data_IF_264520336080
#
_entry.id   IF_264520336080
#
_cell.length_a   1.000
_cell.length_b   1.000
_cell.length_c   1.000
_cell.angle_alpha   90.00
_cell.angle_beta   90.00
_cell.angle_gamma   90.00
#
_symmetry.space_group_name_H-M   'P 1'
#
loop_
_entity.id
_entity.type
_entity.pdbx_description
1 polymer ?
#
# COMPACT_ATOMS: atom_id res chain seq x y z
N UNK A 1 -8.92 -14.35 17.99
CA UNK A 1 -8.89 -13.69 19.07
C UNK A 1 -7.71 -12.66 18.74
N UNK A 2 -6.75 -13.11 19.27
CA UNK A 2 -5.54 -12.03 19.95
C UNK A 2 -5.10 -11.35 18.63
N UNK A 3 -4.95 -11.47 17.02
CA UNK A 3 -4.92 -10.57 16.19
C UNK A 3 -5.82 -9.25 15.87
N UNK A 4 -7.00 -9.62 16.47
CA UNK A 4 -8.33 -8.58 16.58
C UNK A 4 -7.66 -7.28 17.54
N UNK A 5 -7.60 -7.90 18.58
CA UNK A 5 -7.49 -7.54 20.11
C UNK A 5 -6.10 -6.43 19.92
N UNK A 6 -5.41 -6.88 19.13
CA UNK A 6 -3.87 -6.47 19.00
C UNK A 6 -3.29 -5.56 18.10
N UNK A 7 -4.50 -5.43 17.32
CA UNK A 7 -4.29 -4.84 15.68
C UNK A 7 -3.82 -3.38 15.58
N UNK A 8 -2.76 -2.49 15.48
CA UNK A 8 -1.91 -1.66 15.86
C UNK A 8 -1.88 -1.38 16.89
N UNK A 9 -1.60 -2.37 17.89
CA UNK A 9 -1.40 -1.98 19.17
C UNK A 9 -0.11 -2.19 19.91
N UNK A 10 0.68 -2.10 18.80
CA UNK A 10 2.11 -2.73 18.87
C UNK A 10 3.27 -1.45 18.69
N UNK A 11 2.61 -0.33 18.05
CA UNK A 11 3.43 0.95 17.86
C UNK A 11 2.30 2.28 19.21
N UNK A 12 1.64 1.91 19.79
CA UNK A 12 1.06 2.66 20.86
C UNK A 12 1.37 3.08 21.92
N UNK A 13 1.70 3.79 22.65
CA UNK A 13 2.32 4.24 24.10
C UNK A 13 1.27 5.00 25.01
N UNK A 14 0.80 4.32 25.89
CA UNK A 14 -0.58 5.00 26.84
C UNK A 14 0.31 5.53 27.98
N UNK A 15 1.53 5.08 28.51
CA UNK A 15 1.91 5.87 29.79
C UNK A 15 3.84 6.21 28.76
N UNK A 16 4.24 7.08 29.29
CA UNK A 16 5.35 7.87 28.64
C UNK A 16 7.09 6.83 29.69
N UNK A 17 6.58 6.11 30.38
CA UNK A 17 7.69 5.09 30.96
C UNK A 17 7.36 3.78 30.36
N UNK A 18 6.05 3.37 29.66
CA UNK A 18 6.03 2.43 29.76
C UNK A 18 6.70 1.83 28.14
N UNK A 19 6.93 0.65 27.80
CA UNK A 19 7.73 0.40 26.64
C UNK A 19 6.12 0.47 25.34
N UNK A 20 6.03 0.53 24.14
CA UNK A 20 5.48 0.23 23.34
C UNK A 20 4.30 -0.34 22.78
N UNK A 21 3.07 -0.90 23.10
CA UNK A 21 2.38 -2.13 22.95
C UNK A 21 2.32 -2.68 24.22
N UNK A 22 2.92 -2.04 25.32
CA UNK A 22 2.46 -2.87 27.03
C UNK A 22 1.07 -2.93 27.11
N UNK A 23 0.67 -4.52 27.12
CA UNK A 23 -0.55 -4.81 28.10
C UNK A 23 -0.47 -4.50 29.81
N UNK A 24 -1.64 -3.57 30.12
CA UNK A 24 -1.58 -3.30 31.28
C UNK A 24 -2.16 -4.44 32.66
N UNK A 25 -3.21 -5.03 31.87
CA UNK A 25 -3.93 -6.38 32.40
C UNK A 25 -2.68 -7.53 32.22
N UNK A 26 -1.85 -7.48 31.33
CA UNK A 26 -0.91 -8.88 31.39
C UNK A 26 0.84 -8.60 31.88
N UNK A 27 0.64 -7.23 32.30
CA UNK A 27 1.91 -6.70 32.52
C UNK A 27 3.08 -7.18 31.81
N UNK A 28 2.76 -7.06 30.68
CA UNK A 28 4.18 -8.10 29.61
C UNK A 28 3.58 -7.38 28.10
N UNK A 29 5.13 -7.15 27.25
CA UNK A 29 4.82 -6.49 25.42
C UNK A 29 4.37 -7.27 24.86
N UNK A 30 3.59 -6.89 23.92
CA UNK A 30 2.88 -7.79 22.76
C UNK A 30 4.13 -8.31 21.96
N UNK A 31 4.59 -9.43 22.11
CA UNK A 31 5.66 -10.17 21.02
C UNK A 31 5.37 -9.84 19.60
N UNK A 32 4.51 -9.72 18.91
CA UNK A 32 4.29 -9.57 17.69
C UNK A 32 3.23 -8.21 17.64
N UNK A 33 3.96 -7.03 16.73
CA UNK A 33 3.78 -5.51 16.77
C UNK A 33 3.18 -5.40 15.79
N UNK A 34 3.22 -6.15 14.55
CA UNK A 34 3.25 -6.01 12.71
C UNK A 34 2.11 -6.77 12.57
N UNK A 35 1.26 -6.39 13.21
CA UNK A 35 -0.53 -7.47 12.87
C UNK A 35 -1.32 -6.78 11.81
N UNK A 36 -1.25 -8.01 10.51
CA UNK A 36 -2.09 -7.22 9.24
C UNK A 36 -3.64 -8.03 8.94
N UNK A 37 -4.17 -7.44 9.14
CA UNK A 37 -5.82 -8.17 9.17
C UNK A 37 -5.81 -8.19 7.19
N UNK A 38 -6.32 -9.19 6.95
CA UNK A 38 -6.45 -9.26 5.88
C UNK A 38 -7.90 -9.38 4.72
N UNK A 39 -8.97 -9.97 5.96
CA UNK A 39 -10.40 -10.50 5.41
C UNK A 39 -11.47 -9.45 6.50
N UNK A 40 -10.39 -8.62 7.53
CA UNK A 40 -11.41 -7.28 8.04
C UNK A 40 -10.70 -6.69 8.38
N UNK A 41 -11.53 -5.05 8.49
CA UNK A 41 -10.98 -3.94 8.36
C UNK A 41 -11.42 -3.36 9.92
N UNK A 42 -10.71 -2.57 10.50
CA UNK A 42 -11.12 -1.89 11.90
C UNK A 42 -12.34 -0.81 11.51
N UNK A 43 -13.25 -0.79 11.82
CA UNK A 43 -14.38 -0.14 11.75
C UNK A 43 -14.82 1.28 12.83
N UNK A 44 -14.37 0.92 13.83
CA UNK A 44 -14.62 1.30 14.64
C UNK A 44 -13.50 1.05 16.13
N UNK A 45 -13.02 1.79 16.97
CA UNK A 45 -12.21 1.56 17.85
C UNK A 45 -12.67 2.57 19.38
N UNK A 46 -12.93 2.33 20.40
CA UNK A 46 -13.21 3.34 21.59
C UNK A 46 -11.90 3.87 21.57
N UNK A 47 -12.15 5.39 22.49
CA UNK A 47 -11.14 5.73 22.96
C UNK A 47 -10.00 5.22 24.10
N UNK A 48 -10.49 4.31 24.99
CA UNK A 48 -9.48 3.87 26.08
C UNK A 48 -9.79 1.94 25.10
N UNK A 49 -9.80 1.52 24.12
CA UNK A 49 -9.93 0.68 23.34
C UNK A 49 -10.44 -1.04 24.04
N UNK A 50 -11.22 -0.56 24.96
CA UNK A 50 -12.14 -1.51 25.25
C UNK A 50 -13.06 -2.12 24.65
N UNK A 51 -13.68 -1.85 23.66
CA UNK A 51 -14.55 -2.12 22.53
C UNK A 51 -13.94 -1.77 20.95
N UNK A 52 -13.54 -2.72 20.45
CA UNK A 52 -13.35 -2.79 18.68
C UNK A 52 -14.19 -3.63 17.52
N UNK A 53 -14.37 -2.87 16.51
CA UNK A 53 -15.97 -3.31 16.12
C UNK A 53 -15.00 -3.56 14.65
N UNK A 54 -15.33 -4.65 13.96
CA UNK A 54 -14.56 -5.16 12.99
C UNK A 54 -15.57 -5.37 11.32
N UNK A 55 -15.73 -4.90 10.62
CA UNK A 55 -16.16 -4.88 9.24
C UNK A 55 -15.40 -6.29 8.54
N UNK A 56 -16.45 -7.43 7.96
CA UNK A 56 -15.60 -7.80 6.81
C UNK A 56 -15.52 -7.18 5.78
N UNK A 57 -14.69 -7.43 5.50
CA UNK A 57 -14.61 -6.52 4.01
C UNK A 57 -15.24 -7.64 2.66
N UNK A 58 -15.45 -6.76 1.38
CA UNK A 58 -16.63 -7.96 0.37
C UNK A 58 -15.30 -8.41 -0.34
N UNK A 59 -15.42 -9.81 -1.04
CA UNK A 59 -14.85 -10.76 -1.64
C UNK A 59 -14.02 -9.78 -2.42
N UNK A 60 -14.63 -8.54 -3.00
CA UNK A 60 -13.77 -7.93 -4.40
C UNK A 60 -12.70 -7.05 -3.67
N UNK A 61 -12.58 -6.46 -2.66
CA UNK A 61 -11.82 -5.87 -2.17
C UNK A 61 -10.75 -6.56 -1.28
N UNK A 62 -10.87 -7.73 -1.35
CA UNK A 62 -9.72 -8.44 -0.89
C UNK A 62 -9.17 -8.99 -2.19
N UNK A 63 -7.66 -9.15 -2.59
CA UNK A 63 -6.86 -9.32 -3.12
C UNK A 63 -6.63 -10.95 -3.30
N UNK A 64 -8.04 -11.63 -3.32
CA UNK A 64 -7.99 -13.49 -3.07
C UNK A 64 -7.12 -14.56 -4.07
N UNK A 65 -6.21 -13.37 -5.17
CA UNK A 65 -5.43 -13.97 -5.66
C UNK A 65 -4.19 -14.41 -5.31
N UNK A 66 -4.22 -15.69 -4.98
CA UNK A 66 -3.03 -16.03 -4.44
C UNK A 66 -1.78 -15.47 -5.50
N UNK A 67 -0.15 -15.04 -4.89
CA UNK A 67 1.07 -14.79 -5.52
C UNK A 67 1.31 -16.38 -5.86
N UNK A 68 1.35 -16.40 -7.58
CA UNK A 68 1.99 -17.43 -8.54
C UNK A 68 3.44 -17.29 -8.61
N UNK A 69 4.08 -18.02 -7.44
CA UNK A 69 5.65 -17.80 -7.09
C UNK A 69 5.98 -17.92 -8.88
N UNK A 70 7.20 -17.29 -9.20
CA UNK A 70 8.22 -16.99 -10.22
C UNK A 70 8.28 -18.13 -11.08
N UNK A 71 8.71 -19.41 -10.87
CA UNK A 71 8.60 -20.62 -11.10
C UNK A 71 7.18 -20.91 -12.23
N UNK A 72 5.99 -20.90 -11.39
CA UNK A 72 4.81 -21.50 -12.09
C UNK A 72 4.44 -20.45 -13.00
N UNK A 73 4.79 -19.43 -13.43
CA UNK A 73 4.38 -18.46 -14.19
C UNK A 73 4.22 -18.71 -15.90
N UNK A 74 3.30 -19.13 -16.52
CA UNK A 74 3.41 -19.38 -17.89
C UNK A 74 3.42 -18.33 -18.92
N UNK A 75 3.64 -17.23 -18.16
CA UNK A 75 3.93 -15.98 -18.44
C UNK A 75 5.18 -15.09 -18.38
N UNK A 76 6.17 -14.45 -18.63
CA UNK A 76 7.41 -13.69 -18.28
C UNK A 76 6.95 -12.65 -18.20
N UNK A 77 6.31 -11.86 -17.06
CA UNK A 77 6.70 -10.30 -17.37
C UNK A 77 7.56 -9.73 -17.05
N UNK A 78 8.94 -9.03 -17.58
CA UNK A 78 9.51 -7.55 -17.75
C UNK A 78 8.81 -7.21 -16.89
N UNK A 79 9.64 -6.59 -15.63
CA UNK A 79 9.25 -6.03 -14.54
C UNK A 79 9.86 -4.22 -15.38
N UNK A 80 8.79 -3.75 -15.44
CA UNK A 80 9.03 -2.06 -15.72
C UNK A 80 9.66 -1.08 -14.50
N UNK A 81 10.57 -0.81 -14.50
CA UNK A 81 10.84 0.40 -13.47
C UNK A 81 10.12 1.33 -13.83
N UNK A 82 9.33 2.34 -12.60
CA UNK A 82 8.92 3.58 -13.25
C UNK A 82 10.15 4.24 -12.91
N UNK A 83 10.12 5.58 -13.75
CA UNK A 83 11.05 6.35 -14.12
C UNK A 83 10.17 8.12 -13.22
N UNK A 84 9.14 7.52 -12.78
CA UNK A 84 8.45 9.21 -12.68
C UNK A 84 9.23 9.36 -11.02
N UNK A 85 8.82 10.75 -10.96
CA UNK A 85 9.40 11.50 -10.06
C UNK A 85 8.07 12.59 -9.61
N UNK A 86 8.14 13.36 -8.40
CA UNK A 86 7.58 14.32 -8.59
C UNK A 86 7.29 15.50 -9.36
N UNK A 87 8.73 15.84 -9.88
CA UNK A 87 8.81 16.72 -11.29
C UNK A 87 8.57 16.07 -12.37
N UNK A 88 8.49 14.84 -13.22
CA UNK A 88 8.25 14.13 -13.95
C UNK A 88 7.40 12.88 -14.15
N UNK A 89 5.60 13.58 -13.67
CA UNK A 89 5.47 12.86 -13.70
C UNK A 89 4.00 12.12 -15.11
N UNK A 90 5.00 11.76 -16.11
CA UNK A 90 4.88 11.62 -17.09
C UNK A 90 5.15 10.09 -17.38
N UNK A 91 4.42 9.45 -18.08
CA UNK A 91 4.42 7.69 -18.50
C UNK A 91 5.01 7.24 -18.92
N UNK A 92 5.21 5.67 -19.05
CA UNK A 92 6.05 4.99 -20.57
C UNK A 92 4.91 4.33 -20.66
N UNK A 93 4.21 4.71 -22.02
CA UNK A 93 3.56 3.89 -23.19
C UNK A 93 4.72 3.17 -24.15
N UNK A 94 4.18 1.78 -23.74
CA UNK A 94 4.98 0.37 -24.94
C UNK A 94 4.55 1.34 -26.28
N UNK A 95 5.42 1.16 -27.12
CA UNK A 95 5.04 1.21 -28.39
C UNK A 95 4.54 3.00 -28.92
N UNK A 96 4.84 3.91 -28.14
CA UNK A 96 4.06 5.15 -28.26
C UNK A 96 4.66 5.82 -29.56
N UNK A 97 3.81 6.05 -30.34
CA UNK A 97 4.08 6.45 -31.94
C UNK A 97 4.88 8.08 -31.49
N UNK A 98 6.01 8.02 -32.74
CA UNK A 98 6.48 9.48 -32.43
C UNK A 98 5.83 10.07 -33.54
N UNK A 99 5.59 11.37 -32.47
CA UNK A 99 4.76 12.25 -33.51
C UNK A 99 5.87 13.25 -33.83
N UNK A 100 6.37 13.33 -35.67
CA UNK A 100 6.99 14.13 -35.85
C UNK A 100 5.98 15.39 -36.62
N UNK A 101 6.45 16.93 -35.60
CA UNK A 101 5.56 18.08 -36.06
C UNK A 101 6.40 18.68 -37.25
N UNK A 102 5.68 18.97 -38.45
CA UNK A 102 6.17 19.95 -39.39
C UNK A 102 6.89 20.96 -39.20
N UNK A 103 7.70 21.44 -40.00
CA UNK A 103 8.87 22.39 -39.88
C UNK A 103 8.30 24.05 -40.61
N UNK A 104 7.94 24.83 -40.36
CA UNK A 104 7.29 25.84 -41.28
C UNK A 104 8.11 25.95 -42.40
N UNK A 105 8.49 26.19 -43.69
CA UNK A 105 9.15 26.60 -44.70
C UNK A 105 9.77 28.54 -44.39
N UNK A 106 10.64 28.83 -43.81
CA UNK A 106 11.46 30.05 -43.82
C UNK A 106 10.90 30.96 -45.51
N UNK A 107 9.88 32.17 -44.74
CA UNK A 107 9.76 32.57 -46.49
C UNK A 107 10.93 33.26 -47.31
N UNK A 108 11.32 33.01 -47.98
CA UNK A 108 12.21 33.48 -48.69
C UNK A 108 11.69 34.78 -49.38
N UNK A 109 12.29 36.08 -48.88
CA UNK A 109 12.29 37.74 -49.82
C UNK A 109 12.62 36.99 -51.08
N UNK A 110 11.97 37.73 -52.26
CA UNK A 110 12.40 37.70 -53.25
C UNK A 110 12.16 39.00 -53.42
N UNK A 111 13.64 39.78 -53.67
CA UNK A 111 14.09 41.14 -53.80
C UNK A 111 13.16 41.23 -55.56
#
# INVERSE_FOLDING_TARGET
MYKLSYFNFGHLKFDYRSPPGFDMTRNSVVGNKNIKLTYLEEAYTTEHWLVRIYRVKKPDEVNIRPRIPVPQRKVNRKVYLTKQSNKRRRGHIKNKPFVVKGKTPKKVNIK
#
